data_IF_737021776700
#
_entry.id   IF_737021776700
#
_cell.length_a   1.000
_cell.length_b   1.000
_cell.length_c   1.000
_cell.angle_alpha   90.00
_cell.angle_beta   90.00
_cell.angle_gamma   90.00
#
_symmetry.space_group_name_H-M   'P 1'
#
loop_
_entity.id
_entity.type
_entity.pdbx_description
1 polymer ?
#
# COMPACT_ATOMS: atom_id res chain seq x y z
N UNK A 1 0.86 -9.87 -13.68
CA UNK A 1 2.21 -8.67 -13.49
C UNK A 1 1.25 -7.79 -12.76
N UNK A 2 0.96 -6.79 -11.64
CA UNK A 2 0.24 -6.00 -10.66
C UNK A 2 0.74 -4.54 -11.87
N UNK A 3 -0.39 -4.07 -12.33
CA UNK A 3 -0.06 -2.55 -12.86
C UNK A 3 -0.14 -1.65 -11.84
N UNK A 4 -0.18 -0.48 -12.40
CA UNK A 4 0.17 0.92 -11.53
C UNK A 4 -1.96 0.57 -10.67
N UNK A 5 -2.83 -0.07 -10.96
CA UNK A 5 -3.89 0.31 -10.54
C UNK A 5 -4.34 -1.00 -9.39
N UNK A 6 -2.80 -1.40 -8.87
CA UNK A 6 -3.58 -2.31 -8.32
C UNK A 6 -3.76 -2.15 -6.64
N UNK A 7 -3.76 -0.87 -6.19
CA UNK A 7 -4.00 -0.01 -5.22
C UNK A 7 -5.51 0.07 -5.26
N UNK A 8 -6.29 0.60 -6.51
CA UNK A 8 -7.81 0.91 -6.74
C UNK A 8 -8.44 -0.03 -6.62
N UNK A 9 -7.34 -1.36 -7.28
CA UNK A 9 -8.10 -2.56 -7.23
C UNK A 9 -8.13 -3.50 -5.78
N UNK A 10 -7.59 -2.83 -5.11
CA UNK A 10 -7.53 -3.73 -3.94
C UNK A 10 -8.55 -2.89 -2.94
N UNK A 11 -8.71 -1.29 -2.94
CA UNK A 11 -9.61 -0.46 -2.34
C UNK A 11 -10.96 -0.87 -3.07
N UNK A 12 -11.23 -1.33 -4.42
CA UNK A 12 -12.70 -2.06 -5.08
C UNK A 12 -12.88 -3.58 -4.43
N UNK A 13 -11.90 -4.14 -3.63
CA UNK A 13 -12.18 -5.39 -3.42
C UNK A 13 -12.45 -5.56 -2.46
N UNK A 14 -11.73 -4.24 -1.39
CA UNK A 14 -12.34 -4.43 -0.05
C UNK A 14 -13.63 -3.88 0.30
N UNK A 15 -13.95 -2.91 -0.68
CA UNK A 15 -15.56 -2.41 -0.61
C UNK A 15 -16.25 -3.41 -0.85
N UNK A 16 -16.09 -4.22 -2.02
CA UNK A 16 -16.78 -5.31 -2.19
C UNK A 16 -17.11 -6.31 -0.92
N UNK A 17 -16.14 -6.57 -0.10
CA UNK A 17 -15.72 -7.21 1.00
C UNK A 17 -17.23 -6.96 1.69
N UNK A 18 -16.83 -5.44 2.06
CA UNK A 18 -17.98 -4.79 3.23
C UNK A 18 -19.65 -4.86 2.85
N UNK A 19 -19.94 -4.29 1.65
CA UNK A 19 -20.78 -4.67 0.91
C UNK A 19 -21.86 -5.74 1.06
N UNK A 20 -20.86 -6.96 0.80
CA UNK A 20 -21.47 -8.03 0.73
C UNK A 20 -21.95 -8.62 2.48
N UNK A 21 -21.10 -7.88 3.00
CA UNK A 21 -21.39 -8.63 4.65
C UNK A 21 -21.64 -7.46 5.56
N UNK A 22 -22.05 -6.26 4.94
CA UNK A 22 -22.93 -5.30 5.63
C UNK A 22 -24.24 -5.17 5.21
N UNK A 23 -24.68 -5.87 3.79
CA UNK A 23 -25.83 -5.11 3.24
C UNK A 23 -27.02 -6.33 3.53
N UNK A 24 -28.29 -6.56 3.36
CA UNK A 24 -29.06 -5.63 3.94
C UNK A 24 -28.67 -4.58 5.32
N UNK A 25 -28.73 -5.64 6.29
CA UNK A 25 -28.56 -5.10 7.91
C UNK A 25 -26.89 -5.31 7.90
N UNK A 26 -26.01 -4.03 8.84
CA UNK A 26 -26.79 -2.75 9.45
C UNK A 26 -26.93 -1.50 8.30
N UNK A 27 -26.70 -1.65 7.38
CA UNK A 27 -26.17 -0.52 5.97
C UNK A 27 -27.22 -1.52 5.08
N UNK A 28 -28.58 -0.36 4.53
CA UNK A 28 -29.42 -1.06 3.64
C UNK A 28 -29.40 -1.01 2.17
N UNK A 29 -28.45 -0.08 1.89
CA UNK A 29 -27.70 0.16 0.42
C UNK A 29 -26.14 -0.09 0.49
N UNK A 30 -25.97 -1.19 -0.72
CA UNK A 30 -24.18 -0.97 -0.90
C UNK A 30 -23.79 0.29 -1.21
N UNK A 31 -24.36 1.41 -1.64
CA UNK A 31 -24.06 2.80 -2.49
C UNK A 31 -23.43 3.15 -1.25
N UNK A 32 -24.26 2.97 -0.01
CA UNK A 32 -23.66 3.84 1.30
C UNK A 32 -22.53 3.60 1.94
N UNK A 33 -22.10 2.35 1.25
CA UNK A 33 -20.29 2.35 1.62
C UNK A 33 -19.87 2.63 0.33
N UNK A 34 -19.12 4.07 0.62
CA UNK A 34 -18.07 4.46 -0.35
C UNK A 34 -16.36 4.50 0.21
N UNK A 35 -15.44 4.60 -1.11
CA UNK A 35 -14.15 5.24 -0.87
C UNK A 35 -14.34 6.77 -0.57
N UNK A 36 -14.15 7.54 0.56
CA UNK A 36 -14.39 8.69 0.99
C UNK A 36 -13.27 9.05 1.68
N UNK A 37 -13.08 10.62 1.45
CA UNK A 37 -11.89 11.22 2.87
C UNK A 37 -13.24 11.43 4.04
N UNK A 38 -13.02 11.45 5.27
CA UNK A 38 -13.48 12.17 6.51
C UNK A 38 -13.69 13.19 6.24
N UNK A 39 -12.74 14.30 5.63
CA UNK A 39 -12.66 15.76 5.33
C UNK A 39 -14.40 15.94 4.38
N UNK A 40 -14.08 14.73 3.64
CA UNK A 40 -15.72 14.96 2.25
C UNK A 40 -17.05 14.90 3.03
N UNK A 41 -17.43 16.44 3.52
CA UNK A 41 -19.00 16.28 3.80
C UNK A 41 -20.43 16.16 3.10
N UNK A 42 -19.68 16.20 1.57
CA UNK A 42 -20.61 16.27 0.71
C UNK A 42 -21.58 14.80 0.37
N UNK A 43 -20.54 13.81 0.54
CA UNK A 43 -21.26 12.56 0.36
C UNK A 43 -22.13 12.09 0.97
N UNK A 44 -22.80 11.38 0.17
CA UNK A 44 -24.24 10.34 0.61
C UNK A 44 -24.00 9.40 0.67
N UNK A 45 -23.56 9.08 1.80
CA UNK A 45 -22.63 7.57 2.63
C UNK A 45 -22.86 7.55 3.83
N UNK A 46 -23.08 6.48 4.00
CA UNK A 46 -23.32 6.29 5.75
C UNK A 46 -21.44 5.44 6.10
N UNK A 47 -21.05 4.67 5.36
CA UNK A 47 -19.72 3.77 6.31
C UNK A 47 -18.76 4.52 4.53
N UNK A 48 -17.58 5.34 5.73
CA UNK A 48 -16.35 5.47 4.38
C UNK A 48 -15.34 4.68 5.13
N UNK A 49 -14.51 4.24 3.77
CA UNK A 49 -12.94 4.03 3.71
C UNK A 49 -12.40 4.57 3.07
N UNK A 50 -11.22 5.14 4.15
CA UNK A 50 -10.29 5.67 3.58
C UNK A 50 -8.58 5.46 3.66
N UNK A 51 -7.84 5.43 2.57
CA UNK A 51 -6.62 4.83 2.43
C UNK A 51 -5.98 6.26 3.12
N UNK A 52 -5.23 6.07 4.53
CA UNK A 52 -4.44 6.88 4.82
C UNK A 52 -2.95 7.00 5.07
N UNK A 53 -2.19 5.98 4.61
CA UNK A 53 -1.00 5.41 4.69
C UNK A 53 -0.67 4.42 3.48
N UNK A 54 0.72 4.37 2.90
CA UNK A 54 0.90 3.53 2.12
C UNK A 54 2.40 3.76 2.49
N UNK A 55 2.42 1.98 2.89
CA UNK A 55 4.19 1.77 3.36
C UNK A 55 4.90 0.44 1.95
N UNK A 56 6.10 0.91 1.95
CA UNK A 56 6.87 -0.36 1.22
C UNK A 56 7.38 -1.85 2.24
N UNK A 57 7.14 -2.43 2.12
CA UNK A 57 7.53 -3.37 3.21
C UNK A 57 9.00 -3.79 2.98
N UNK A 58 10.08 -3.23 3.82
CA UNK A 58 11.19 -2.95 3.30
C UNK A 58 12.27 -4.45 3.92
N UNK A 59 11.27 -5.09 4.81
CA UNK A 59 11.84 -6.43 5.02
C UNK A 59 12.28 -7.62 3.57
N UNK A 60 11.52 -7.26 2.46
CA UNK A 60 11.38 -8.08 1.25
C UNK A 60 12.32 -7.72 0.21
N UNK A 61 13.83 -6.67 0.76
CA UNK A 61 14.67 -6.37 -0.10
C UNK A 61 15.13 -8.04 -0.86
N UNK A 62 14.67 -8.47 -2.32
CA UNK A 62 15.93 -9.23 -2.67
C UNK A 62 16.72 -8.02 -3.39
N UNK A 63 17.62 -8.36 -3.12
CA UNK A 63 18.76 -7.09 -2.89
C UNK A 63 19.50 -7.63 -4.64
N UNK A 64 19.18 -8.15 -6.08
CA UNK A 64 19.42 -8.41 -6.67
C UNK A 64 18.99 -8.37 -7.99
N UNK A 65 18.92 -7.38 -9.07
CA UNK A 65 18.41 -6.73 -10.36
C UNK A 65 18.70 -8.47 -10.94
N UNK A 66 17.56 -9.19 -11.43
CA UNK A 66 17.20 -10.16 -12.45
C UNK A 66 17.96 -9.62 -13.69
N UNK A 67 19.29 -10.43 -13.90
CA UNK A 67 19.28 -10.19 -15.56
C UNK A 67 18.47 -10.75 -16.92
N UNK A 68 17.61 -10.17 -17.25
CA UNK A 68 17.12 -10.78 -18.64
C UNK A 68 18.06 -10.89 -19.27
N UNK A 69 17.73 -12.34 -20.39
CA UNK A 69 18.71 -13.10 -21.27
C UNK A 69 18.88 -12.15 -22.52
N UNK A 70 18.05 -10.85 -22.78
CA UNK A 70 18.29 -9.53 -23.69
C UNK A 70 19.14 -8.25 -23.51
N UNK A 71 19.98 -8.53 -21.71
CA UNK A 71 20.95 -7.35 -21.34
C UNK A 71 19.84 -6.33 -21.28
N UNK A 72 18.43 -6.54 -20.60
CA UNK A 72 17.76 -5.46 -19.97
C UNK A 72 17.32 -6.30 -18.27
N UNK A 73 17.40 -4.99 -17.70
CA UNK A 73 17.53 -4.94 -15.96
C UNK A 73 16.07 -5.12 -16.07
N UNK A 74 15.19 -5.75 -15.15
CA UNK A 74 13.60 -5.92 -14.89
C UNK A 74 14.27 -5.40 -13.38
N UNK A 75 13.12 -4.82 -12.82
CA UNK A 75 13.60 -4.29 -11.13
C UNK A 75 12.44 -5.05 -10.78
N UNK A 76 12.71 -5.92 -9.11
CA UNK A 76 11.50 -7.05 -9.00
C UNK A 76 10.45 -5.93 -8.65
N UNK A 77 9.31 -6.85 -8.55
CA UNK A 77 7.85 -6.01 -7.89
C UNK A 77 8.36 -5.86 -6.51
N UNK A 78 7.78 -4.53 -5.67
CA UNK A 78 7.76 -3.94 -4.42
C UNK A 78 6.74 -4.21 -3.89
N UNK A 79 7.21 -4.83 -2.34
CA UNK A 79 5.94 -5.26 -1.81
C UNK A 79 5.50 -4.08 -0.61
N UNK A 80 4.02 -3.88 -0.91
CA UNK A 80 3.48 -2.70 -0.67
C UNK A 80 1.99 -2.99 0.68
N UNK A 81 2.31 -2.33 1.60
CA UNK A 81 1.44 -2.48 3.35
C UNK A 81 0.20 -1.23 2.96
N UNK A 82 -1.22 -1.80 2.87
CA UNK A 82 -1.94 -0.18 2.31
C UNK A 82 -2.58 -0.42 3.70
N UNK A 83 -2.46 0.75 4.30
CA UNK A 83 -3.69 1.19 5.35
C UNK A 83 -4.77 2.36 5.30
N UNK A 84 -5.85 1.38 5.90
CA UNK A 84 -6.98 1.95 5.87
C UNK A 84 -7.66 2.24 7.20
N UNK A 85 -8.86 3.17 7.35
CA UNK A 85 -9.90 3.71 8.21
C UNK A 85 -10.71 3.27 7.78
N UNK A 86 -11.85 2.88 8.56
CA UNK A 86 -13.33 2.77 8.43
C UNK A 86 -14.07 3.82 9.27
N UNK A 87 -14.61 4.59 9.03
CA UNK A 87 -15.23 5.65 9.49
C UNK A 87 -17.02 6.03 9.11
N UNK A 88 -17.83 6.36 10.02
CA UNK A 88 -18.88 6.75 9.60
C UNK A 88 -19.07 7.95 9.26
N UNK A 89 -20.14 8.78 8.24
CA UNK A 89 -19.83 10.15 7.92
C UNK A 89 -20.70 10.68 9.10
N UNK A 90 -20.44 11.69 9.39
CA UNK A 90 -20.74 12.92 10.62
C UNK A 90 -22.55 12.80 10.28
N UNK A 91 -22.70 13.21 8.74
CA UNK A 91 -24.11 13.73 8.92
C UNK A 91 -25.01 11.97 8.77
N UNK A 92 -24.62 11.00 8.56
CA UNK A 92 -25.13 9.69 9.13
C UNK A 92 -25.10 9.18 9.94
N UNK A 93 -23.93 9.83 11.03
CA UNK A 93 -23.75 9.08 12.31
C UNK A 93 -25.39 10.52 13.50
N UNK A 94 -25.44 11.68 12.92
CA UNK A 94 -26.53 12.17 13.69
C UNK A 94 -27.85 11.54 13.48
N UNK A 95 -28.10 11.15 12.31
CA UNK A 95 -29.46 10.79 12.25
C UNK A 95 -29.89 8.84 12.94
N UNK A 96 -28.04 8.34 12.56
CA UNK A 96 -28.17 6.95 13.16
C UNK A 96 -28.28 6.70 14.63
N UNK A 97 -27.93 7.66 15.16
CA UNK A 97 -26.93 7.31 16.73
C UNK A 97 -26.03 6.40 16.86
N UNK A 98 -25.34 6.45 17.94
CA UNK A 98 -24.10 5.80 18.66
C UNK A 98 -24.38 4.62 18.50
N UNK A 99 -25.59 3.86 18.70
CA UNK A 99 -25.58 2.47 18.69
C UNK A 99 -25.76 1.71 17.65
N UNK A 100 -25.86 2.19 16.48
CA UNK A 100 -26.26 2.09 14.89
C UNK A 100 -24.70 1.78 14.34
N UNK A 101 -23.85 2.94 14.89
CA UNK A 101 -22.33 3.15 14.92
C UNK A 101 -21.61 1.68 14.88
N UNK A 102 -21.92 1.45 16.35
CA UNK A 102 -21.39 0.69 16.95
C UNK A 102 -21.68 -1.07 16.10
N UNK A 103 -22.91 -1.19 16.08
CA UNK A 103 -23.19 -2.47 15.39
C UNK A 103 -22.82 -2.22 13.65
N UNK A 104 -22.15 -1.73 13.16
CA UNK A 104 -21.94 -1.10 11.70
C UNK A 104 -20.42 -1.45 12.19
N UNK A 105 -19.64 -1.36 13.01
CA UNK A 105 -18.46 -1.29 13.73
C UNK A 105 -18.27 -2.93 13.82
N UNK A 106 -19.18 -3.04 14.39
CA UNK A 106 -19.33 -4.64 14.89
C UNK A 106 -19.20 -5.57 13.68
N UNK A 107 -20.04 -5.85 12.90
CA UNK A 107 -20.37 -6.21 11.82
C UNK A 107 -19.12 -6.47 10.42
N UNK A 108 -18.84 -4.97 10.63
CA UNK A 108 -17.31 -4.81 10.17
C UNK A 108 -16.00 -5.50 10.81
N UNK A 109 -16.04 -5.88 11.98
CA UNK A 109 -15.24 -6.62 12.40
C UNK A 109 -15.31 -8.22 12.23
N UNK A 110 -16.36 -8.42 12.28
CA UNK A 110 -17.34 -10.05 11.22
C UNK A 110 -16.48 -10.27 10.26
N UNK A 111 -17.06 -9.62 9.13
CA UNK A 111 -16.41 -9.12 7.86
C UNK A 111 -15.13 -9.42 7.36
N UNK A 112 -14.49 -8.85 7.95
CA UNK A 112 -12.86 -8.65 8.41
C UNK A 112 -12.17 -10.09 8.72
N UNK A 113 -12.93 -10.83 9.98
CA UNK A 113 -12.26 -12.13 10.20
C UNK A 113 -13.08 -13.07 9.28
N UNK A 114 -13.96 -12.90 8.62
CA UNK A 114 -14.40 -13.73 7.95
C UNK A 114 -14.02 -13.91 6.66
N UNK A 115 -13.25 -12.95 6.38
CA UNK A 115 -12.45 -12.90 4.65
C UNK A 115 -10.87 -12.00 5.16
N UNK A 116 -9.91 -13.14 5.95
CA UNK A 116 -9.21 -12.75 6.35
C UNK A 116 -7.60 -12.41 5.22
N UNK A 117 -8.37 -13.01 4.18
CA UNK A 117 -7.29 -12.57 2.79
C UNK A 117 -8.48 -12.25 1.98
N UNK A 118 -7.28 -10.87 0.78
CA UNK A 118 -8.52 -10.50 -0.47
C UNK A 118 -7.22 -10.94 -1.75
N UNK A 119 -8.19 -11.51 -2.19
CA UNK A 119 -7.65 -12.12 -3.62
C UNK A 119 -8.32 -11.42 -4.50
N UNK A 120 -7.11 -10.72 -5.39
CA UNK A 120 -7.44 -9.90 -6.87
C UNK A 120 -7.46 -10.92 -8.06
N UNK A 121 -7.19 -11.64 -7.82
CA UNK A 121 -7.24 -12.68 -8.89
C UNK A 121 -9.02 -13.37 -8.95
N UNK A 122 -9.94 -13.41 -8.36
CA UNK A 122 -11.29 -13.87 -8.09
C UNK A 122 -12.02 -12.10 -8.62
N UNK A 123 -11.10 -11.10 -8.59
CA UNK A 123 -11.83 -9.98 -9.81
C UNK A 123 -11.54 -9.45 -10.75
N UNK A 124 -10.52 -10.46 -11.49
CA UNK A 124 -10.23 -9.90 -12.34
C UNK A 124 -10.39 -11.73 -13.18
N UNK A 125 -11.29 -11.40 -14.21
CA UNK A 125 -11.11 -12.49 -15.27
C UNK A 125 -10.21 -13.39 -16.35
N UNK A 126 -9.01 -12.25 -16.00
CA UNK A 126 -8.26 -12.23 -17.12
C UNK A 126 -6.52 -12.17 -16.22
N UNK A 127 -6.77 -11.97 -15.16
CA UNK A 127 -5.66 -11.84 -14.09
C UNK A 127 -5.48 -13.59 -14.29
N UNK A 128 -3.70 -13.56 -14.79
CA UNK A 128 -3.19 -14.48 -14.15
C UNK A 128 -3.12 -14.78 -12.89
N UNK A 129 -3.06 -15.91 -12.52
CA UNK A 129 -2.98 -16.48 -10.93
C UNK A 129 -1.52 -15.62 -10.27
N UNK A 130 -2.57 -14.83 -9.44
CA UNK A 130 -1.62 -13.99 -8.64
C UNK A 130 -1.06 -14.60 -7.65
N UNK A 131 0.04 -15.30 -7.34
CA UNK A 131 0.75 -15.48 -6.34
C UNK A 131 0.38 -14.74 -5.26
N UNK A 132 -0.04 -15.01 -4.15
CA UNK A 132 -0.27 -14.61 -2.73
C UNK A 132 -1.63 -13.47 -2.63
N UNK A 133 -2.72 -14.02 -1.54
CA UNK A 133 -3.96 -13.26 -1.52
C UNK A 133 -3.08 -12.90 -0.17
N UNK A 134 -3.52 -11.13 -0.79
CA UNK A 134 -3.47 -10.09 0.53
C UNK A 134 -3.96 -10.20 1.74
N UNK A 135 -2.99 -10.52 2.81
CA UNK A 135 -3.98 -10.73 4.16
C UNK A 135 -4.33 -9.49 4.92
N UNK A 136 -5.55 -9.50 5.40
CA UNK A 136 -6.32 -8.45 5.84
C UNK A 136 -6.32 -8.34 7.77
N UNK A 137 -5.55 -7.34 8.16
CA UNK A 137 -5.09 -7.28 9.42
C UNK A 137 -5.63 -5.93 10.36
N UNK A 138 -6.63 -6.57 11.77
CA UNK A 138 -6.68 -5.45 12.27
C UNK A 138 -5.95 -4.47 13.14
N UNK A 139 -5.84 -3.56 13.14
CA UNK A 139 -4.63 -2.64 13.90
C UNK A 139 -5.25 -2.48 15.26
N UNK A 140 -4.19 -2.19 16.20
CA UNK A 140 -4.61 -1.81 17.97
C UNK A 140 -3.29 -0.44 17.75
N UNK A 141 -3.68 0.30 16.95
CA UNK A 141 -3.23 1.93 17.05
C UNK A 141 -3.80 2.52 18.91
N UNK A 142 -2.67 2.92 19.15
CA UNK A 142 -2.82 3.39 20.24
C UNK A 142 -3.93 4.99 20.01
N UNK A 143 -4.07 5.68 20.93
CA UNK A 143 -4.81 6.81 21.65
C UNK A 143 -4.21 8.24 20.59
N UNK A 144 -3.16 8.19 20.81
CA UNK A 144 -2.27 8.94 20.38
C UNK A 144 -2.05 8.98 18.63
N UNK A 145 -2.16 7.93 18.15
CA UNK A 145 -1.88 7.60 16.79
C UNK A 145 -3.11 7.99 15.62
N UNK A 146 -4.08 7.81 16.71
CA UNK A 146 -5.60 7.42 15.77
C UNK A 146 -6.13 9.39 16.40
N UNK A 147 -5.54 9.75 17.19
CA UNK A 147 -5.27 11.40 17.41
C UNK A 147 -4.53 12.16 16.25
N UNK A 148 -3.45 11.88 15.88
CA UNK A 148 -2.77 12.21 14.86
C UNK A 148 -3.10 11.92 13.60
N UNK A 149 -3.47 10.75 13.47
CA UNK A 149 -4.40 10.53 11.97
C UNK A 149 -5.80 12.12 11.64
N UNK A 150 -6.27 11.65 13.21
CA UNK A 150 -7.49 12.57 12.96
C UNK A 150 -6.74 14.33 12.58
N UNK A 151 -5.87 14.70 13.38
CA UNK A 151 -5.42 15.93 13.55
C UNK A 151 -4.75 16.32 12.20
N UNK A 152 -4.27 15.77 11.35
CA UNK A 152 -3.73 15.60 10.05
C UNK A 152 -4.68 15.79 9.15
N UNK A 153 -6.10 15.43 9.40
CA UNK A 153 -7.38 15.84 8.48
C UNK A 153 -8.18 17.14 8.84
N UNK A 154 -7.25 17.42 10.34
CA UNK A 154 -8.03 18.33 10.42
C UNK A 154 -9.29 18.76 10.97
N UNK A 155 -9.68 17.74 11.60
CA UNK A 155 -10.79 17.26 12.30
C UNK A 155 -10.92 16.41 13.25
N UNK A 156 -11.62 17.02 14.29
CA UNK A 156 -11.76 16.31 15.77
C UNK A 156 -11.83 15.21 15.35
N UNK A 157 -11.32 14.28 16.37
CA UNK A 157 -11.29 12.81 16.61
C UNK A 157 -12.62 11.88 16.81
N UNK A 158 -12.75 10.93 16.23
CA UNK A 158 -14.10 10.02 16.06
C UNK A 158 -14.02 8.79 15.68
N UNK A 159 -15.11 7.71 16.19
CA UNK A 159 -14.51 6.71 16.04
C UNK A 159 -14.17 5.96 14.60
N UNK A 160 -13.14 4.89 14.94
CA UNK A 160 -13.23 4.32 13.25
C UNK A 160 -12.29 3.06 13.75
N UNK A 161 -12.81 2.10 12.50
CA UNK A 161 -11.46 1.22 12.41
C UNK A 161 -10.30 0.89 11.55
N UNK A 162 -9.27 0.67 12.29
CA UNK A 162 -8.05 0.71 11.53
C UNK A 162 -7.91 -0.75 10.83
N UNK A 163 -7.41 -0.76 9.76
CA UNK A 163 -6.96 -1.90 9.00
C UNK A 163 -5.56 -1.85 8.20
N UNK A 164 -4.62 -2.93 8.11
CA UNK A 164 -3.96 -3.11 7.13
C UNK A 164 -4.56 -4.28 5.93
N UNK A 165 -3.92 -3.76 5.00
CA UNK A 165 -3.81 -5.12 3.69
C UNK A 165 -2.41 -5.46 3.06
N UNK A 166 -2.22 -6.36 3.45
CA UNK A 166 -0.20 -7.20 2.84
C UNK A 166 -0.13 -8.15 2.89
N UNK A 167 0.36 -9.06 1.46
CA UNK A 167 1.38 -7.61 1.29
C UNK A 167 0.52 -7.20 -0.06
N UNK A 168 0.76 -6.77 -0.73
CA UNK A 168 0.10 -5.79 -1.95
C UNK A 168 2.02 -5.29 -3.29
N UNK A 169 1.38 -6.70 -4.50
CA UNK A 169 2.66 -6.63 -5.34
C UNK A 169 2.52 -5.63 -6.41
N UNK A 170 3.09 -3.99 -6.71
CA UNK A 170 3.39 -3.53 -7.85
C UNK A 170 4.41 -3.45 -8.55
N UNK A 171 4.21 -3.60 -9.66
CA UNK A 171 5.06 -4.21 -10.85
C UNK A 171 5.91 -2.37 -11.08
N UNK A 172 7.78 -2.49 -10.98
CA UNK A 172 8.25 -1.32 -11.71
C UNK A 172 8.04 -1.22 -13.00
N UNK A 173 7.92 -0.34 -13.92
CA UNK A 173 7.76 -0.02 -15.25
C UNK A 173 9.91 0.32 -15.23
N UNK A 174 10.27 0.38 -14.50
CA UNK A 174 11.91 0.39 -15.09
C UNK A 174 12.25 -0.11 -15.59
N UNK A 175 12.77 -0.32 -17.30
CA UNK A 175 13.85 -1.04 -17.67
C UNK A 175 14.84 -0.21 -18.27
N UNK A 176 16.08 -0.53 -17.98
CA UNK A 176 17.65 -0.05 -18.36
C UNK A 176 17.79 -0.80 -19.20
N UNK A 177 17.74 -0.97 -20.81
CA UNK A 177 18.75 -1.34 -21.25
C UNK A 177 20.37 -0.70 -21.11
N UNK A 178 21.07 -1.74 -20.40
CA UNK A 178 22.77 -1.67 -20.70
C UNK A 178 23.23 -1.82 -22.71
N UNK A 179 24.33 -1.14 -22.96
CA UNK A 179 24.88 -1.31 -23.50
C UNK A 179 25.89 -2.15 -22.98
N UNK A 180 26.28 -3.05 -23.22
CA UNK A 180 28.06 -3.95 -22.96
C UNK A 180 29.28 -2.84 -23.48
N UNK A 181 30.32 -2.33 -22.35
CA UNK A 181 31.25 -1.84 -22.85
C UNK A 181 32.23 -2.76 -23.57
N UNK A 182 32.13 -3.13 -24.38
CA UNK A 182 33.44 -3.81 -25.51
C UNK A 182 34.63 -3.91 -25.34
N UNK A 183 34.95 -2.48 -24.99
CA UNK A 183 36.79 -2.05 -24.82
C UNK A 183 37.09 -0.72 -23.85
N UNK A 184 37.51 -1.44 -23.02
CA UNK A 184 38.51 -0.25 -21.92
C UNK A 184 40.11 0.37 -22.27
N UNK A 185 40.39 1.04 -22.89
CA UNK A 185 41.49 1.13 -23.28
C UNK A 185 42.38 2.04 -22.02
N UNK A 186 42.85 1.47 -21.60
CA UNK A 186 44.56 1.75 -20.53
C UNK A 186 45.21 2.20 -21.16
N UNK A 187 45.61 3.47 -20.85
CA UNK A 187 46.59 4.14 -21.10
C UNK A 187 47.68 4.38 -19.79
N UNK A 188 48.49 3.19 -19.99
CA UNK A 188 49.66 3.16 -18.89
C UNK A 188 50.70 4.11 -18.88
N UNK A 189 50.53 4.72 -18.02
CA UNK A 189 52.11 6.09 -17.93
C UNK A 189 52.53 5.60 -16.91
N UNK A 190 54.05 5.14 -17.65
CA UNK A 190 55.38 4.56 -16.83
C UNK A 190 55.75 5.85 -15.80
N UNK A 191 55.43 5.53 -14.30
CA UNK A 191 56.57 6.53 -13.59
C UNK A 191 57.82 5.89 -13.51
N UNK A 192 58.74 6.87 -13.96
CA UNK A 192 60.53 5.87 -13.92
C UNK A 192 60.42 6.44 -12.01
N UNK A 193 60.86 5.49 -11.44
CA UNK A 193 61.47 5.66 -10.37
C UNK A 193 63.17 5.40 -10.65
N UNK A 194 63.14 6.55 -10.22
CA UNK A 194 65.27 6.37 -9.60
C UNK A 194 66.30 7.59 -10.12
N UNK A 195 67.21 8.18 -8.91
CA UNK A 195 68.13 8.83 -8.85
C UNK A 195 67.92 10.29 -8.61
N UNK A 196 68.82 10.52 -7.58
CA UNK A 196 70.20 10.17 -7.06
C UNK A 196 70.19 11.37 -5.28
N UNK A 197 70.66 9.73 -4.87
CA UNK A 197 71.92 10.55 -3.48
C UNK A 197 72.20 11.07 -3.78
N UNK A 198 72.74 12.12 -2.91
CA UNK A 198 73.96 12.63 -2.11
C UNK A 198 74.85 13.74 -2.50
N UNK A 199 74.83 14.81 -1.69
CA UNK A 199 75.99 15.68 -1.53
C UNK A 199 75.67 16.65 -0.89
N UNK A 200 76.11 17.40 0.72
CA UNK A 200 77.07 17.35 1.05
C UNK A 200 77.56 18.62 1.43
N UNK A 201 77.46 19.14 2.45
CA UNK A 201 77.94 20.19 2.98
C UNK A 201 78.30 21.95 2.47
N UNK A 202 77.74 22.78 2.79
CA UNK A 202 78.59 24.34 3.41
C UNK A 202 78.14 24.83 4.41
#
# INVERSE_FOLDING_TARGET
MADYTVIADMSAALLRVLRTNLCPEPIQSSEAIALASPSDKNGDFQLGVFLYDIRELNEYRVSAPVRGADNTRTYPDKPLTLHYMLFVNSRAQMATGAETEQRIFGRAVQAMMDNPSIDLSSAQPYAQPSEEAAAVSLLNLSYEEKNRIWSGLNLPYQMGLYLSISPVMISSRHSERFIRVVEAQFEAQQIRAGDARGRGRS
#
